data_IF_171017623949
#
_entry.id   IF_171017623949
#
_cell.length_a   1.000
_cell.length_b   1.000
_cell.length_c   1.000
_cell.angle_alpha   90.00
_cell.angle_beta   90.00
_cell.angle_gamma   90.00
#
_symmetry.space_group_name_H-M   'P 1'
#
loop_
_entity.id
_entity.type
_entity.pdbx_description
1 polymer ?
#
# COMPACT_ATOMS: atom_id res chain seq x y z
N UNK A 1 22.34 0.00 57.50
CA UNK A 1 20.97 0.31 57.83
C UNK A 1 20.45 1.05 57.04
N UNK A 2 19.37 0.28 56.25
CA UNK A 2 18.21 0.70 55.50
C UNK A 2 18.24 0.76 53.92
N UNK A 3 18.08 0.38 53.30
CA UNK A 3 16.96 -0.12 52.73
C UNK A 3 16.35 0.40 51.45
N UNK A 4 15.62 -0.24 50.33
CA UNK A 4 15.46 0.57 49.45
C UNK A 4 15.26 -0.07 47.86
N UNK A 5 14.39 -1.25 48.64
CA UNK A 5 13.65 -1.97 47.17
C UNK A 5 12.32 -1.20 46.78
N UNK A 6 12.53 0.01 46.01
CA UNK A 6 10.72 0.43 44.97
C UNK A 6 11.03 0.48 43.81
N UNK A 7 9.88 -0.26 43.09
CA UNK A 7 9.92 -1.04 41.98
C UNK A 7 9.68 0.12 40.90
N UNK A 8 10.26 -0.11 39.94
CA UNK A 8 9.60 0.60 38.28
C UNK A 8 9.26 0.42 36.87
N UNK A 9 8.40 -0.64 37.20
CA UNK A 9 8.41 -1.60 35.86
C UNK A 9 6.90 -0.34 35.53
N UNK A 10 7.00 0.17 33.92
CA UNK A 10 6.46 0.96 32.68
C UNK A 10 6.52 2.19 33.04
N UNK A 11 7.03 3.05 32.01
CA UNK A 11 6.75 3.58 31.44
C UNK A 11 7.56 3.41 29.94
N UNK A 12 7.09 3.24 28.82
CA UNK A 12 6.28 3.73 27.36
C UNK A 12 7.40 4.13 26.45
N UNK A 13 7.05 3.81 25.19
CA UNK A 13 7.01 4.38 23.50
C UNK A 13 8.96 3.87 23.21
N UNK A 14 8.75 2.91 22.89
CA UNK A 14 9.25 3.08 21.21
C UNK A 14 10.05 4.32 20.73
N UNK A 15 11.24 3.64 21.00
CA UNK A 15 12.04 4.86 20.35
C UNK A 15 13.25 4.12 19.42
N UNK A 16 12.68 3.84 18.16
CA UNK A 16 13.68 3.37 17.12
C UNK A 16 14.16 2.15 16.80
N UNK A 17 12.80 2.01 16.04
CA UNK A 17 13.18 0.73 14.99
C UNK A 17 13.74 2.01 13.50
N UNK A 18 14.76 2.13 13.27
CA UNK A 18 15.53 3.34 12.56
C UNK A 18 16.08 2.37 11.72
N UNK A 19 16.02 1.27 11.44
CA UNK A 19 16.92 -0.13 10.43
C UNK A 19 15.61 -0.54 9.46
N UNK A 20 14.64 0.21 9.43
CA UNK A 20 14.02 -0.07 8.19
C UNK A 20 13.57 0.84 6.55
N UNK A 21 14.82 1.52 6.74
CA UNK A 21 14.45 2.90 5.72
C UNK A 21 15.26 2.44 4.86
N UNK A 22 14.97 0.95 3.67
CA UNK A 22 15.62 0.79 2.48
C UNK A 22 14.11 -0.49 2.13
N UNK A 23 13.37 0.00 2.04
CA UNK A 23 12.43 -0.67 1.24
C UNK A 23 12.72 -0.26 -0.49
N UNK A 24 13.40 -1.46 -0.88
CA UNK A 24 13.72 -1.82 -2.24
C UNK A 24 12.68 -1.68 -2.87
N UNK A 25 11.84 -0.60 -4.01
CA UNK A 25 10.84 -0.66 -4.72
C UNK A 25 11.19 -1.91 -5.84
N UNK A 26 11.13 -2.90 -5.46
CA UNK A 26 11.18 -3.96 -6.51
C UNK A 26 10.76 -3.88 -7.57
N UNK A 27 11.01 -4.33 -8.61
CA UNK A 27 10.96 -3.75 -9.85
C UNK A 27 9.28 -4.72 -10.37
N UNK A 28 8.78 -4.04 -9.77
CA UNK A 28 6.96 -4.48 -9.49
C UNK A 28 6.23 -3.76 -11.56
N UNK A 29 6.04 -4.63 -12.12
CA UNK A 29 5.65 -3.98 -13.20
C UNK A 29 4.53 -3.32 -13.16
N UNK A 30 3.60 -3.45 -12.15
CA UNK A 30 2.05 -3.22 -11.41
C UNK A 30 2.14 -2.09 -11.14
N UNK A 31 2.21 -0.46 -11.00
CA UNK A 31 1.90 0.52 -9.92
C UNK A 31 0.91 0.39 -9.30
N UNK A 32 -0.08 -0.42 -9.15
CA UNK A 32 -1.02 -0.41 -7.78
C UNK A 32 -0.33 -1.34 -6.94
N UNK A 33 0.25 -2.24 -7.15
CA UNK A 33 1.27 -3.36 -6.11
C UNK A 33 2.49 -3.05 -5.71
N UNK A 34 2.96 -1.47 -6.56
CA UNK A 34 4.76 -0.79 -6.25
C UNK A 34 3.85 -0.22 -5.30
N UNK A 35 2.92 0.70 -5.06
CA UNK A 35 2.25 2.03 -4.49
C UNK A 35 2.01 1.20 -3.10
N UNK A 36 1.00 0.01 -3.21
CA UNK A 36 0.51 -0.82 -2.09
C UNK A 36 1.84 -1.17 -0.89
N UNK A 37 2.72 -1.47 -2.02
CA UNK A 37 3.90 -2.00 -0.94
C UNK A 37 4.30 -0.99 -0.62
N UNK A 38 5.07 0.30 -0.86
CA UNK A 38 5.52 1.67 -0.58
C UNK A 38 4.49 1.80 0.52
N UNK A 39 3.29 1.86 0.50
CA UNK A 39 2.43 2.19 1.85
C UNK A 39 2.30 1.28 2.84
N UNK A 40 3.34 0.06 3.08
CA UNK A 40 3.12 -1.03 3.51
C UNK A 40 1.43 -1.92 4.45
N UNK A 41 0.78 -1.53 3.02
CA UNK A 41 -0.46 -1.99 3.10
C UNK A 41 -0.29 -3.50 2.64
N UNK A 42 -1.69 -4.06 3.69
CA UNK A 42 -2.16 -5.75 2.36
C UNK A 42 -2.97 -5.72 1.36
N UNK A 43 -3.37 -6.27 0.66
CA UNK A 43 -4.67 -5.99 -0.05
C UNK A 43 -6.07 -6.24 0.28
N UNK A 44 -5.65 -7.17 1.36
CA UNK A 44 -6.87 -6.85 2.37
C UNK A 44 -7.24 -5.44 2.75
N UNK A 45 -6.36 -4.81 3.00
CA UNK A 45 -6.67 -3.26 3.98
C UNK A 45 -6.87 -2.41 2.81
N UNK A 46 -6.11 -2.80 1.62
CA UNK A 46 -6.56 -1.94 0.24
C UNK A 46 -7.92 -2.18 -0.18
N UNK A 47 -8.31 -2.85 -0.05
CA UNK A 47 -9.89 -3.77 -0.59
C UNK A 47 -10.77 -3.19 0.12
N UNK A 48 -10.09 -3.13 1.46
CA UNK A 48 -11.42 -2.16 2.26
C UNK A 48 -11.32 -1.00 2.36
N UNK A 49 -10.37 -0.62 1.85
CA UNK A 49 -10.33 1.00 1.70
C UNK A 49 -11.02 1.51 0.69
N UNK A 50 -10.62 0.59 -0.68
CA UNK A 50 -11.89 1.06 -1.71
C UNK A 50 -12.87 0.39 -1.70
N UNK A 51 -13.15 -0.36 -0.91
CA UNK A 51 -14.74 -0.82 -0.96
C UNK A 51 -15.12 -2.31 -1.87
N UNK A 52 -13.97 -3.40 -2.13
CA UNK A 52 -13.88 -4.14 -2.89
C UNK A 52 -13.27 -5.60 -2.22
N UNK A 53 -14.14 -6.77 -2.78
CA UNK A 53 -13.26 -7.73 -2.40
C UNK A 53 -11.78 -7.83 -2.14
N UNK A 54 -11.34 -9.01 -1.24
CA UNK A 54 -9.76 -8.90 -1.77
C UNK A 54 -9.82 -9.41 -3.32
N UNK A 55 -10.04 -10.24 -3.93
CA UNK A 55 -9.82 -11.13 -5.08
C UNK A 55 -9.87 -9.79 -6.12
N UNK A 56 -10.83 -8.84 -6.10
CA UNK A 56 -10.68 -7.41 -6.89
C UNK A 56 -9.10 -6.85 -6.53
N UNK A 57 -9.17 -6.42 -5.71
CA UNK A 57 -7.49 -6.21 -5.99
C UNK A 57 -6.32 -7.32 -6.43
N UNK A 58 -6.46 -8.55 -5.83
CA UNK A 58 -5.52 -9.66 -6.32
C UNK A 58 -5.59 -9.26 -8.69
N UNK A 59 -6.60 -9.42 -8.76
CA UNK A 59 -6.73 -9.40 -10.26
C UNK A 59 -6.02 -8.08 -10.64
N UNK A 60 -6.63 -6.82 -10.05
CA UNK A 60 -5.84 -5.01 -10.61
C UNK A 60 -4.21 -5.82 -10.59
N UNK A 61 -3.98 -5.87 -9.34
CA UNK A 61 -2.42 -6.23 -9.30
C UNK A 61 -1.74 -6.91 -10.07
N UNK A 62 -2.31 -8.61 -11.11
CA UNK A 62 -1.72 -9.13 -11.56
C UNK A 62 -2.18 -8.44 -13.35
N UNK A 63 -3.05 -7.39 -13.51
CA UNK A 63 -3.22 -6.97 -14.82
C UNK A 63 -4.51 -7.16 -15.48
N UNK A 64 -5.21 -8.63 -15.41
CA UNK A 64 -6.10 -9.49 -15.70
C UNK A 64 -7.32 -8.95 -16.01
N UNK A 65 -7.17 -7.73 -15.47
CA UNK A 65 -8.91 -6.50 -16.38
C UNK A 65 -8.53 -5.44 -16.47
N UNK A 66 -9.29 -4.81 -16.72
CA UNK A 66 -9.39 -3.01 -17.04
C UNK A 66 -10.85 -2.82 -15.92
N UNK A 67 -10.15 -1.96 -14.26
CA UNK A 67 -10.70 -1.54 -13.62
C UNK A 67 -12.05 -0.56 -14.47
N UNK A 68 -13.74 -0.65 -13.63
CA UNK A 68 -14.07 0.48 -14.19
C UNK A 68 -13.81 1.86 -13.76
N UNK A 69 -14.07 3.20 -13.90
CA UNK A 69 -13.40 4.54 -13.87
C UNK A 69 -13.74 4.66 -12.87
N UNK A 70 -14.92 4.43 -11.26
CA UNK A 70 -14.93 4.50 -10.21
C UNK A 70 -13.93 3.46 -9.44
N UNK A 71 -13.68 2.70 -9.93
CA UNK A 71 -12.34 1.85 -9.16
C UNK A 71 -10.75 2.62 -9.31
N UNK A 72 -10.72 2.97 -10.18
CA UNK A 72 -9.19 3.39 -10.69
C UNK A 72 -9.44 4.75 -9.72
N UNK A 73 -10.90 5.38 -9.83
CA UNK A 73 -10.25 7.24 -9.04
C UNK A 73 -10.11 6.56 -7.56
N UNK A 74 -10.89 5.84 -6.98
CA UNK A 74 -10.67 5.15 -5.80
C UNK A 74 -9.32 4.97 -5.26
N UNK A 75 -8.98 3.68 -5.88
CA UNK A 75 -7.54 3.05 -6.05
C UNK A 75 -6.51 4.45 -6.16
N UNK A 76 -6.56 5.52 -6.72
CA UNK A 76 -5.46 6.10 -7.39
C UNK A 76 -5.75 7.36 -5.91
N UNK A 77 -6.90 7.76 -5.29
CA UNK A 77 -7.13 8.49 -4.08
C UNK A 77 -6.38 7.63 -2.90
N UNK A 78 -6.98 6.24 -2.59
CA UNK A 78 -5.91 5.29 -1.60
C UNK A 78 -4.91 5.58 -1.57
N UNK A 79 -4.26 5.50 -2.78
CA UNK A 79 -2.59 5.39 -2.71
C UNK A 79 -2.09 6.25 -3.48
N UNK A 80 -2.65 7.41 -3.00
CA UNK A 80 -2.18 9.05 -3.56
C UNK A 80 -1.30 9.06 -4.31
N UNK A 81 -2.33 9.11 -5.20
CA UNK A 81 -1.43 9.29 -6.60
C UNK A 81 -2.49 9.59 -8.03
N UNK A 82 -2.32 9.53 -9.11
CA UNK A 82 -2.96 9.44 -10.05
C UNK A 82 -3.55 8.50 -10.77
N UNK A 83 -4.75 8.54 -11.39
CA UNK A 83 -4.89 7.17 -12.43
C UNK A 83 -4.40 7.11 -13.34
N UNK A 84 -3.27 8.18 -14.20
CA UNK A 84 -2.45 8.21 -15.59
C UNK A 84 -0.96 7.25 -14.76
N UNK A 85 -0.59 7.76 -13.61
CA UNK A 85 0.39 6.79 -12.68
C UNK A 85 0.15 5.92 -12.80
N UNK A 86 -1.50 5.24 -12.27
CA UNK A 86 -1.82 4.21 -12.05
C UNK A 86 -1.79 3.03 -13.17
N UNK A 87 -2.25 3.23 -14.16
CA UNK A 87 -3.48 2.88 -15.33
C UNK A 87 -2.55 3.73 -16.64
N UNK A 88 -0.77 3.73 -16.72
CA UNK A 88 -0.65 4.35 -18.22
C UNK A 88 -0.85 3.61 -19.11
N UNK A 89 -1.28 4.47 -20.32
CA UNK A 89 -1.61 4.21 -21.44
C UNK A 89 -0.35 3.22 -22.39
N UNK A 90 -0.18 2.89 -22.66
CA UNK A 90 0.49 2.09 -23.75
C UNK A 90 0.30 2.66 -25.08
N UNK A 91 1.34 3.17 -25.47
CA UNK A 91 1.24 3.80 -27.51
C UNK A 91 0.33 2.37 -28.25
N UNK A 92 0.45 1.66 -27.69
CA UNK A 92 -0.32 0.81 -28.87
C UNK A 92 -1.71 0.56 -28.74
N UNK A 93 -2.13 1.26 -27.63
CA UNK A 93 -3.92 1.12 -27.78
C UNK A 93 -4.71 2.46 -28.43
N UNK A 94 -4.41 2.31 -29.54
CA UNK A 94 -4.77 2.90 -30.85
C UNK A 94 -6.58 2.39 -30.69
N UNK A 95 -7.40 3.08 -30.32
CA UNK A 95 -8.86 3.49 -30.70
C UNK A 95 -9.05 3.33 -32.35
N UNK A 96 -8.58 2.71 -33.14
CA UNK A 96 -9.47 2.74 -34.34
C UNK A 96 -10.71 2.36 -34.81
#
# INVERSE_FOLDING_TARGET
>A
MHGGMDDGVTRMLDTQCQECLTLRVDDDENPVRARRRAQRITQAELAGAVGVSRQTVVSVEKGDYAPSVYLALKLARALDTTVEHLFPLKEDDHVG
#
